data_IF_300386109290
#
_entry.id   IF_300386109290
#
_cell.length_a   1.000
_cell.length_b   1.000
_cell.length_c   1.000
_cell.angle_alpha   90.00
_cell.angle_beta   90.00
_cell.angle_gamma   90.00
#
_symmetry.space_group_name_H-M   'P 1'
#
loop_
_entity.id
_entity.type
_entity.pdbx_description
1 polymer ?
#
# COMPACT_ATOMS: atom_id res chain seq x y z
N UNK A 1 6.53 -15.83 -19.79
CA UNK A 1 7.86 -15.39 -19.46
C UNK A 1 7.88 -15.65 -18.27
N UNK A 2 8.62 -16.34 -17.48
CA UNK A 2 8.85 -16.94 -16.03
C UNK A 2 10.01 -16.39 -15.57
N UNK A 3 10.04 -15.41 -14.96
CA UNK A 3 11.45 -14.84 -14.67
C UNK A 3 11.59 -15.72 -13.10
N UNK A 4 13.00 -16.66 -12.98
CA UNK A 4 13.81 -17.07 -12.10
C UNK A 4 13.75 -16.15 -10.88
N UNK A 5 13.80 -16.39 -9.52
CA UNK A 5 13.88 -15.05 -8.90
C UNK A 5 14.96 -16.12 -7.67
N UNK A 6 16.11 -16.70 -8.24
CA UNK A 6 17.22 -17.19 -7.78
C UNK A 6 18.56 -16.16 -7.67
N UNK A 7 18.07 -15.21 -7.69
CA UNK A 7 19.73 -14.14 -8.05
C UNK A 7 20.22 -13.20 -6.60
N UNK A 8 18.81 -12.69 -6.17
CA UNK A 8 18.80 -11.68 -4.69
C UNK A 8 19.65 -11.80 -3.71
N UNK A 9 20.38 -12.72 -3.48
CA UNK A 9 21.26 -12.80 -1.79
C UNK A 9 22.47 -13.27 -1.99
N UNK A 10 23.61 -12.68 -3.40
CA UNK A 10 24.93 -13.09 -3.39
C UNK A 10 25.65 -11.91 -3.15
N UNK A 11 26.07 -11.99 -1.61
CA UNK A 11 26.73 -10.21 -0.92
C UNK A 11 28.33 -10.59 -1.80
N UNK A 12 28.98 -9.57 -2.14
CA UNK A 12 30.26 -9.45 -2.62
C UNK A 12 31.38 -9.99 -2.09
N UNK A 13 32.01 -10.58 -2.90
CA UNK A 13 33.47 -11.30 -3.19
C UNK A 13 34.59 -10.38 -2.80
N UNK A 14 35.69 -10.60 -2.27
CA UNK A 14 36.95 -10.74 -2.38
C UNK A 14 38.31 -11.85 -2.27
N UNK A 15 39.03 -12.11 -2.80
CA UNK A 15 39.86 -13.23 -3.00
C UNK A 15 40.79 -13.61 -1.70
N UNK A 16 41.29 -14.40 -0.46
CA UNK A 16 41.65 -14.73 0.61
C UNK A 16 43.12 -15.18 -0.18
N UNK A 17 44.10 -14.61 0.25
CA UNK A 17 45.62 -15.71 0.00
C UNK A 17 45.73 -16.70 0.68
N UNK A 18 46.77 -17.90 0.61
CA UNK A 18 46.68 -18.92 1.33
C UNK A 18 48.14 -18.51 2.46
N UNK A 19 48.15 -18.53 3.36
CA UNK A 19 49.27 -19.03 4.57
C UNK A 19 48.94 -20.08 5.41
N UNK A 20 49.61 -21.02 5.27
CA UNK A 20 49.23 -22.23 6.30
C UNK A 20 49.83 -21.77 7.64
N UNK A 21 49.40 -22.36 8.94
CA UNK A 21 49.89 -22.87 9.79
C UNK A 21 48.91 -22.89 10.61
N UNK A 22 49.25 -24.73 11.34
CA UNK A 22 47.81 -25.32 11.97
C UNK A 22 47.96 -25.62 13.40
N UNK A 23 47.03 -24.95 13.92
CA UNK A 23 46.82 -24.61 15.44
C UNK A 23 45.72 -26.10 15.30
N UNK A 24 45.36 -27.31 15.79
CA UNK A 24 44.24 -28.34 15.67
C UNK A 24 44.54 -28.80 17.38
N UNK A 25 43.34 -28.32 17.96
CA UNK A 25 42.51 -28.89 19.35
C UNK A 25 41.45 -28.36 19.45
N UNK A 26 41.10 -26.77 19.46
CA UNK A 26 39.96 -26.45 20.23
C UNK A 26 39.12 -26.11 18.79
N UNK A 27 39.38 -26.05 17.73
CA UNK A 27 38.80 -25.36 16.83
C UNK A 27 37.99 -26.02 16.24
N UNK A 28 38.59 -27.43 15.95
CA UNK A 28 37.50 -28.11 15.29
C UNK A 28 36.26 -28.42 16.16
N UNK A 29 35.87 -28.79 17.21
CA UNK A 29 34.31 -28.54 18.11
C UNK A 29 33.76 -27.27 17.63
N UNK A 30 34.65 -26.20 17.87
CA UNK A 30 33.82 -24.52 17.18
C UNK A 30 33.43 -25.09 15.74
N UNK A 31 34.30 -25.11 14.91
CA UNK A 31 33.82 -25.35 13.40
C UNK A 31 32.81 -26.14 13.06
N UNK A 32 32.58 -27.39 14.05
CA UNK A 32 31.52 -28.59 13.41
C UNK A 32 30.02 -27.72 14.19
N UNK A 33 30.08 -27.33 15.19
CA UNK A 33 28.91 -26.66 15.86
C UNK A 33 28.57 -25.30 14.99
N UNK A 34 29.74 -24.32 14.73
CA UNK A 34 29.53 -23.47 13.85
C UNK A 34 28.73 -24.07 11.72
N UNK A 35 29.25 -25.11 11.76
CA UNK A 35 28.69 -25.81 10.38
C UNK A 35 26.81 -25.94 11.04
N UNK A 36 27.13 -27.00 11.54
CA UNK A 36 26.00 -27.41 12.22
C UNK A 36 24.63 -26.43 12.40
N UNK A 37 25.13 -25.34 12.68
CA UNK A 37 24.29 -24.30 12.76
C UNK A 37 23.80 -23.63 11.42
N UNK A 38 24.75 -23.30 10.46
CA UNK A 38 24.63 -22.83 9.11
C UNK A 38 24.16 -23.96 8.05
N UNK A 39 24.08 -24.72 8.63
CA UNK A 39 23.24 -26.30 7.69
C UNK A 39 21.76 -26.06 8.12
N UNK A 40 21.61 -25.72 9.55
CA UNK A 40 19.62 -25.83 10.32
C UNK A 40 19.54 -24.18 9.76
N UNK A 41 19.71 -23.56 9.72
CA UNK A 41 19.60 -21.86 8.96
C UNK A 41 19.23 -22.34 7.38
N UNK A 42 20.30 -23.01 6.46
CA UNK A 42 20.14 -23.24 5.55
C UNK A 42 18.54 -24.08 4.96
N UNK A 43 18.53 -24.82 6.02
CA UNK A 43 17.25 -25.91 5.07
C UNK A 43 15.85 -25.57 6.08
N UNK A 44 16.20 -24.30 7.30
CA UNK A 44 14.75 -23.25 7.25
C UNK A 44 14.41 -22.33 6.07
N UNK A 45 15.64 -21.63 5.74
CA UNK A 45 16.08 -20.71 4.59
C UNK A 45 14.76 -21.41 3.36
N UNK A 46 15.46 -22.74 3.55
CA UNK A 46 15.31 -23.75 1.85
C UNK A 46 13.54 -23.56 1.98
N UNK A 47 13.09 -24.58 3.30
CA UNK A 47 11.51 -24.58 3.61
C UNK A 47 11.03 -23.36 3.36
N UNK A 48 11.02 -21.94 3.92
CA UNK A 48 10.49 -20.81 3.34
C UNK A 48 10.32 -20.51 2.14
N UNK A 49 11.28 -20.61 1.39
CA UNK A 49 11.36 -20.47 0.25
C UNK A 49 10.10 -21.39 -0.96
N UNK A 50 10.10 -22.55 -0.53
CA UNK A 50 9.32 -23.40 -1.06
C UNK A 50 8.02 -23.17 -0.87
N UNK A 51 7.98 -22.90 0.70
CA UNK A 51 6.25 -22.19 1.13
C UNK A 51 5.79 -21.02 0.36
N UNK A 52 6.72 -20.07 0.16
CA UNK A 52 6.35 -18.79 -0.57
C UNK A 52 5.96 -19.24 -1.95
N UNK A 53 6.87 -20.38 -2.65
CA UNK A 53 6.83 -20.46 -4.31
C UNK A 53 5.55 -20.85 -4.47
N UNK A 54 5.18 -21.86 -3.34
CA UNK A 54 3.58 -22.51 -4.07
C UNK A 54 2.56 -21.98 -3.37
N UNK A 55 2.77 -20.67 -2.68
CA UNK A 55 1.53 -19.87 -2.28
C UNK A 55 1.57 -18.71 -3.86
N UNK A 56 2.90 -18.71 -4.14
CA UNK A 56 2.99 -17.94 -5.46
C UNK A 56 2.03 -18.66 -6.80
N UNK A 57 2.02 -19.99 -6.91
CA UNK A 57 1.81 -21.08 -7.53
C UNK A 57 0.22 -20.99 -7.58
N UNK A 58 -0.09 -20.90 -6.72
CA UNK A 58 -1.87 -21.05 -5.62
C UNK A 58 -2.44 -19.62 -6.18
N UNK A 59 -1.76 -18.80 -6.33
CA UNK A 59 -2.34 -17.73 -6.39
C UNK A 59 -2.69 -17.12 -5.07
N UNK A 60 -2.31 -17.11 -4.21
CA UNK A 60 -2.43 -16.81 -3.02
C UNK A 60 -1.42 -15.31 -2.51
N UNK A 61 -2.13 -14.13 -2.85
CA UNK A 61 -1.07 -13.08 -2.73
C UNK A 61 -1.40 -12.41 -1.01
N UNK A 62 -2.38 -12.85 -0.75
CA UNK A 62 -2.28 -12.46 0.66
C UNK A 62 -1.63 -13.35 1.75
N UNK A 63 -1.46 -14.03 1.67
CA UNK A 63 -0.53 -15.56 2.14
C UNK A 63 1.35 -15.20 1.80
N UNK A 64 0.91 -14.98 0.67
CA UNK A 64 2.25 -14.98 0.09
C UNK A 64 3.36 -13.61 0.81
N UNK A 65 2.21 -12.56 0.77
CA UNK A 65 2.62 -11.54 1.34
C UNK A 65 3.16 -11.40 2.53
N UNK A 66 1.94 -12.33 3.77
CA UNK A 66 2.61 -12.45 4.56
C UNK A 66 3.60 -13.16 5.29
N UNK A 67 4.36 -14.24 4.42
CA UNK A 67 5.25 -15.07 4.39
C UNK A 67 6.55 -14.76 4.54
N UNK A 68 5.86 -13.35 2.85
CA UNK A 68 7.69 -12.81 2.74
C UNK A 68 7.79 -11.99 3.47
N UNK A 69 6.81 -11.19 4.41
CA UNK A 69 7.23 -9.99 5.38
C UNK A 69 7.92 -10.96 6.58
N UNK A 70 7.32 -12.06 7.01
CA UNK A 70 7.59 -12.94 7.87
C UNK A 70 9.65 -13.21 7.52
N UNK A 71 9.92 -13.33 6.28
CA UNK A 71 11.26 -13.27 6.05
C UNK A 71 11.79 -11.97 5.79
N UNK A 72 11.68 -11.07 5.70
CA UNK A 72 12.20 -9.58 5.77
C UNK A 72 12.20 -9.14 7.05
N UNK A 73 11.17 -9.66 7.87
CA UNK A 73 11.66 -9.13 9.30
C UNK A 73 10.84 -7.92 10.07
N UNK A 74 11.05 -7.50 10.91
CA UNK A 74 10.48 -6.02 11.25
C UNK A 74 11.33 -4.87 9.68
N UNK A 75 9.97 -4.20 9.49
CA UNK A 75 10.73 -2.90 8.74
C UNK A 75 10.78 -2.27 9.82
N UNK A 76 12.04 -1.57 9.92
CA UNK A 76 12.56 -0.77 10.50
C UNK A 76 12.15 0.73 9.70
N UNK A 77 11.30 1.72 10.17
CA UNK A 77 11.35 2.57 9.60
C UNK A 77 12.05 4.10 10.11
N UNK A 78 13.04 4.06 9.81
CA UNK A 78 14.13 5.29 9.71
C UNK A 78 13.20 6.92 9.71
N UNK A 79 13.37 7.59 9.95
CA UNK A 79 12.80 9.03 9.82
C UNK A 79 13.74 9.15 8.44
N UNK A 80 12.87 9.46 7.59
CA UNK A 80 13.57 10.39 6.39
C UNK A 80 13.49 11.94 6.20
N UNK A 81 15.06 12.13 6.05
CA UNK A 81 15.00 13.83 6.46
C UNK A 81 14.64 14.31 5.11
N UNK A 82 14.18 15.69 5.26
CA UNK A 82 13.40 16.16 4.26
C UNK A 82 13.97 17.81 3.93
N UNK A 83 14.41 17.98 2.96
CA UNK A 83 14.85 19.46 3.07
C UNK A 83 13.40 20.54 2.54
N UNK A 84 14.34 21.68 3.72
CA UNK A 84 12.83 23.02 3.54
C UNK A 84 12.20 23.49 2.01
N UNK A 85 12.13 23.91 2.11
CA UNK A 85 11.52 24.63 0.67
C UNK A 85 12.40 25.25 -0.45
N UNK A 86 13.24 26.01 0.68
CA UNK A 86 14.27 27.03 0.08
C UNK A 86 15.53 25.95 -0.25
N UNK A 87 15.55 24.68 0.33
CA UNK A 87 16.59 23.80 -0.08
C UNK A 87 17.83 23.58 1.08
N UNK A 88 17.71 24.59 1.40
CA UNK A 88 18.77 25.25 2.92
C UNK A 88 18.64 24.05 3.93
N UNK A 89 17.96 23.67 4.59
CA UNK A 89 17.80 23.31 5.83
C UNK A 89 17.32 21.77 5.76
N UNK A 90 18.02 21.03 6.10
CA UNK A 90 17.76 19.42 6.11
C UNK A 90 17.03 18.90 7.61
N UNK A 91 15.58 19.15 7.66
CA UNK A 91 14.62 18.51 8.64
C UNK A 91 14.68 17.20 8.78
N UNK A 92 15.14 16.79 10.09
CA UNK A 92 15.25 15.50 10.42
C UNK A 92 14.28 14.98 12.12
N UNK A 93 13.95 16.15 12.26
CA UNK A 93 12.94 15.84 13.07
C UNK A 93 10.76 16.12 12.74
N UNK A 94 10.37 14.94 13.31
CA UNK A 94 8.85 14.19 12.82
C UNK A 94 7.86 15.34 13.02
N UNK A 95 8.02 16.23 13.47
CA UNK A 95 7.32 17.38 13.02
C UNK A 95 7.11 18.53 12.30
N UNK A 96 8.63 18.97 11.89
CA UNK A 96 8.97 19.20 11.05
C UNK A 96 8.49 19.18 9.76
N UNK A 97 8.82 17.96 9.30
CA UNK A 97 8.89 17.08 8.03
C UNK A 97 7.12 16.48 7.95
N UNK A 98 6.46 16.63 8.86
CA UNK A 98 4.84 16.44 8.57
C UNK A 98 4.47 18.26 8.27
N UNK A 99 5.18 19.30 8.98
CA UNK A 99 4.35 20.65 8.37
C UNK A 99 5.06 20.61 7.04
N UNK A 100 6.36 20.25 6.62
CA UNK A 100 7.05 20.01 5.45
C UNK A 100 6.27 19.56 4.62
N UNK A 101 5.68 18.76 4.69
CA UNK A 101 4.42 17.94 3.68
C UNK A 101 3.13 18.50 3.71
N UNK A 102 3.04 19.00 4.79
CA UNK A 102 1.30 19.80 4.88
C UNK A 102 1.16 20.54 3.55
N UNK A 103 2.61 21.67 4.10
CA UNK A 103 2.82 22.73 2.96
C UNK A 103 3.00 22.22 1.63
N UNK A 104 3.73 21.34 1.39
CA UNK A 104 3.98 21.01 0.16
C UNK A 104 2.64 20.47 -0.84
N UNK A 105 1.92 19.47 0.23
CA UNK A 105 0.99 19.21 -0.61
C UNK A 105 -0.45 20.12 -0.72
N UNK A 106 -0.25 21.60 0.51
CA UNK A 106 -1.22 22.75 0.23
C UNK A 106 -0.99 22.91 -1.43
N UNK A 107 -0.22 23.44 -1.90
CA UNK A 107 0.55 24.10 -2.58
C UNK A 107 0.41 23.48 -3.76
N UNK A 108 0.87 21.60 -3.75
CA UNK A 108 0.38 21.32 -5.06
C UNK A 108 -0.70 20.87 -5.73
N UNK A 109 -1.96 20.43 -4.53
CA UNK A 109 -3.17 20.47 -4.50
C UNK A 109 -3.98 21.30 -4.67
N UNK A 110 -3.72 22.57 -3.85
CA UNK A 110 -5.18 23.97 -4.24
C UNK A 110 -3.96 24.86 -5.21
N UNK A 111 -3.65 24.09 -6.28
CA UNK A 111 -3.27 25.20 -7.37
C UNK A 111 -4.37 26.00 -8.03
N UNK A 112 -4.51 27.89 -8.16
CA UNK A 112 -5.60 28.14 -8.49
C UNK A 112 -4.84 28.17 -10.21
N UNK A 113 -5.82 27.53 -10.91
CA UNK A 113 -5.37 27.99 -12.71
C UNK A 113 -6.09 28.80 -13.24
N UNK A 114 -5.64 30.10 -13.26
CA UNK A 114 -6.60 31.10 -14.12
C UNK A 114 -6.83 30.57 -15.45
N UNK A 115 -8.35 30.20 -15.62
CA UNK A 115 -8.44 29.49 -16.85
C UNK A 115 -9.14 30.62 -17.24
N UNK A 116 -8.95 31.49 -18.64
CA UNK A 116 -9.75 32.38 -18.89
C UNK A 116 -11.18 31.77 -19.59
N UNK A 117 -12.06 32.41 -19.69
CA UNK A 117 -13.68 32.23 -20.19
C UNK A 117 -13.45 31.99 -21.37
N UNK A 118 -12.68 32.50 -22.41
CA UNK A 118 -12.49 32.27 -24.00
C UNK A 118 -11.96 30.89 -24.24
N UNK A 119 -11.19 30.29 -23.85
CA UNK A 119 -11.12 28.70 -23.35
C UNK A 119 -11.86 28.55 -23.41
N UNK A 120 -12.59 28.22 -22.09
CA UNK A 120 -13.95 27.60 -21.57
C UNK A 120 -14.95 26.93 -22.84
N UNK A 121 -15.09 28.20 -22.93
CA UNK A 121 -16.23 28.84 -24.48
C UNK A 121 -15.60 27.82 -25.32
N UNK A 122 -14.74 27.85 -25.64
CA UNK A 122 -14.06 27.01 -27.07
C UNK A 122 -14.37 25.08 -26.83
N UNK A 123 -14.25 24.74 -25.22
CA UNK A 123 -14.58 23.31 -25.08
C UNK A 123 -15.48 22.80 -25.56
N UNK A 124 -15.47 22.44 -27.07
CA UNK A 124 -16.99 21.24 -27.23
C UNK A 124 -18.12 21.17 -25.84
N UNK A 125 -19.33 21.35 -25.64
CA UNK A 125 -20.24 21.22 -24.80
C UNK A 125 -20.39 19.29 -25.52
N UNK A 126 -20.63 18.58 -24.23
CA UNK A 126 -21.32 17.60 -24.59
C UNK A 126 -23.19 17.63 -24.36
N UNK A 127 -24.06 16.90 -24.88
CA UNK A 127 -25.75 17.03 -25.15
C UNK A 127 -25.85 17.00 -23.43
N UNK A 128 -27.05 17.64 -23.04
CA UNK A 128 -26.80 17.50 -21.58
C UNK A 128 -27.66 16.44 -21.42
N UNK A 129 -27.84 15.28 -20.08
CA UNK A 129 -28.11 14.19 -19.94
C UNK A 129 -29.44 14.22 -19.01
N UNK A 130 -30.58 15.11 -18.77
CA UNK A 130 -31.63 15.22 -18.04
C UNK A 130 -31.28 13.96 -16.92
N UNK A 131 -31.51 12.82 -17.19
CA UNK A 131 -31.74 11.66 -16.89
C UNK A 131 -30.68 11.65 -15.96
N UNK A 132 -29.29 12.29 -15.56
CA UNK A 132 -28.39 12.15 -14.63
C UNK A 132 -28.81 12.97 -13.62
N UNK A 133 -29.72 14.21 -13.46
CA UNK A 133 -30.22 14.48 -12.48
C UNK A 133 -31.29 13.84 -11.74
N UNK A 134 -31.77 12.26 -11.47
CA UNK A 134 -32.95 11.91 -11.32
C UNK A 134 -32.00 11.26 -9.78
N UNK A 135 -32.54 10.88 -8.99
CA UNK A 135 -31.93 10.50 -7.51
C UNK A 135 -31.53 8.98 -7.83
N UNK A 136 -31.10 8.96 -7.19
CA UNK A 136 -30.60 7.12 -7.34
C UNK A 136 -31.27 6.53 -6.83
N UNK A 137 -31.62 5.29 -7.81
CA UNK A 137 -32.59 4.50 -7.42
C UNK A 137 -32.21 3.14 -6.75
N UNK A 138 -32.83 2.11 -5.81
CA UNK A 138 -31.87 1.10 -4.91
C UNK A 138 -31.96 0.36 -5.36
N UNK A 139 -32.07 -0.77 -7.02
CA UNK A 139 -32.01 -1.48 -7.75
C UNK A 139 -30.64 -1.03 -8.35
N UNK A 140 -29.62 0.61 -8.75
CA UNK A 140 -28.65 0.90 -9.01
C UNK A 140 -27.78 0.74 -7.71
N UNK A 141 -28.38 0.99 -6.75
CA UNK A 141 -27.25 0.79 -5.22
C UNK A 141 -26.99 -0.51 -5.00
N UNK A 142 -28.03 -1.51 -5.32
CA UNK A 142 -28.32 -3.30 -4.91
C UNK A 142 -26.65 -3.84 -6.08
N UNK A 143 -27.10 -3.09 -7.47
CA UNK A 143 -26.25 -3.45 -8.30
C UNK A 143 -24.61 -3.03 -7.93
N UNK A 144 -24.62 -1.66 -7.24
CA UNK A 144 -23.22 -1.13 -7.39
C UNK A 144 -22.59 -1.75 -6.07
N UNK A 145 -23.16 -2.43 -4.98
CA UNK A 145 -22.51 -3.12 -4.13
C UNK A 145 -22.58 -4.84 -4.40
N UNK A 146 -22.91 -5.27 -5.58
CA UNK A 146 -22.78 -6.17 -5.57
C UNK A 146 -21.45 -6.37 -6.75
N UNK A 147 -21.35 -5.02 -7.14
CA UNK A 147 -19.80 -5.03 -8.22
C UNK A 147 -18.77 -4.99 -7.23
N UNK A 148 -19.03 -4.60 -6.35
CA UNK A 148 -17.46 -4.18 -5.71
C UNK A 148 -17.02 -5.21 -5.53
N UNK A 149 -15.60 -5.06 -5.49
CA UNK A 149 -14.37 -6.33 -5.72
C UNK A 149 -14.68 -6.97 -3.79
N UNK A 150 -14.49 -8.10 -4.00
CA UNK A 150 -13.96 -8.35 -2.59
C UNK A 150 -12.21 -8.11 -2.17
N UNK A 151 -11.84 -8.96 -0.84
CA UNK A 151 -10.98 -8.39 0.07
C UNK A 151 -9.74 -7.16 -0.53
N UNK A 152 -10.73 -5.86 -0.57
CA UNK A 152 -10.40 -4.94 -0.54
C UNK A 152 -9.16 -5.03 0.70
N UNK A 153 -8.75 -3.66 0.67
CA UNK A 153 -7.97 -3.04 1.87
C UNK A 153 -9.26 -2.20 2.35
N UNK A 154 -9.16 -2.31 3.84
CA UNK A 154 -10.87 -1.63 4.33
C UNK A 154 -10.36 -0.11 4.75
N UNK A 155 -11.30 0.34 4.53
CA UNK A 155 -11.62 2.18 4.99
C UNK A 155 -10.82 2.41 6.37
N UNK A 156 -10.70 3.56 6.40
CA UNK A 156 -10.80 4.14 8.21
C UNK A 156 -11.56 3.54 8.73
N UNK A 157 -12.99 2.86 8.15
CA UNK A 157 -13.94 2.84 9.16
C UNK A 157 -13.99 1.70 9.68
N UNK A 158 -12.75 0.88 9.09
CA UNK A 158 -12.92 -0.69 9.74
C UNK A 158 -14.24 -1.74 8.57
N UNK A 159 -14.75 -0.92 7.82
CA UNK A 159 -16.00 -1.96 7.67
C UNK A 159 -15.21 -2.63 5.81
N UNK A 160 -15.14 -3.60 5.71
CA UNK A 160 -14.89 -4.53 4.27
C UNK A 160 -16.37 -4.39 4.31
N UNK A 161 -15.91 -4.33 2.24
CA UNK A 161 -17.01 -4.23 0.86
C UNK A 161 -17.85 -5.26 1.16
N UNK A 162 -17.57 -6.60 1.89
CA UNK A 162 -18.39 -8.23 2.24
C UNK A 162 -19.05 -7.64 3.23
N UNK A 163 -19.37 -6.42 3.90
CA UNK A 163 -20.42 -6.37 5.00
C UNK A 163 -21.72 -5.84 4.20
N UNK A 164 -21.37 -5.11 2.95
CA UNK A 164 -22.43 -4.06 2.02
C UNK A 164 -22.82 -5.60 1.08
N UNK A 165 -22.75 -6.80 0.68
CA UNK A 165 -22.69 -7.99 0.12
C UNK A 165 -23.74 -8.26 1.04
N UNK A 166 -23.48 -8.48 2.49
CA UNK A 166 -23.70 -9.78 3.39
C UNK A 166 -25.13 -9.10 3.72
N UNK A 167 -24.97 -7.70 4.50
CA UNK A 167 -26.55 -6.97 4.31
C UNK A 167 -27.86 -7.09 3.50
N UNK A 168 -27.41 -7.59 2.40
CA UNK A 168 -28.34 -7.64 1.37
C UNK A 168 -29.44 -6.59 1.40
N UNK A 169 -30.70 -6.24 1.18
CA UNK A 169 -31.74 -5.50 1.15
C UNK A 169 -32.18 -4.26 2.21
N UNK A 170 -31.72 -4.69 3.74
CA UNK A 170 -31.97 -4.29 4.45
C UNK A 170 -31.12 -2.77 5.12
N UNK A 171 -29.85 -3.33 4.48
CA UNK A 171 -28.82 -2.80 4.62
C UNK A 171 -28.73 -1.26 3.45
N UNK A 172 -28.81 -2.11 2.43
CA UNK A 172 -29.20 -1.24 0.91
C UNK A 172 -30.50 0.25 1.14
N UNK A 173 -31.14 -0.41 1.83
CA UNK A 173 -32.24 0.32 2.06
C UNK A 173 -32.36 1.53 3.41
N UNK A 174 -30.93 1.33 4.26
CA UNK A 174 -30.96 2.27 4.87
C UNK A 174 -29.98 2.96 4.33
N UNK A 175 -28.71 2.29 3.28
CA UNK A 175 -27.76 3.17 2.96
C UNK A 175 -28.40 3.85 1.50
N UNK A 176 -29.77 3.80 1.21
CA UNK A 176 -30.23 4.44 -0.08
C UNK A 176 -31.14 5.42 0.27
N UNK A 177 -31.82 5.47 1.89
CA UNK A 177 -32.24 6.54 2.37
C UNK A 177 -31.13 7.65 2.75
N UNK A 178 -29.97 7.52 2.79
CA UNK A 178 -28.83 8.25 2.86
C UNK A 178 -28.41 8.85 1.94
N UNK A 179 -28.25 8.51 1.01
CA UNK A 179 -27.92 8.66 -0.62
C UNK A 179 -28.22 9.76 -0.63
N UNK A 180 -30.37 9.70 -0.86
CA UNK A 180 -30.97 10.41 -0.85
C UNK A 180 -31.64 11.53 -0.29
N UNK A 181 -31.08 11.61 1.07
CA UNK A 181 -30.89 13.05 1.60
C UNK A 181 -29.62 13.69 1.63
N UNK A 182 -28.49 13.61 1.08
CA UNK A 182 -27.60 13.95 0.81
C UNK A 182 -27.83 14.62 -0.54
N UNK A 183 -28.63 13.56 -1.64
CA UNK A 183 -28.74 13.95 -2.99
C UNK A 183 -30.10 15.38 -2.88
N UNK A 184 -30.78 15.33 -1.97
CA UNK A 184 -31.99 16.41 -2.17
C UNK A 184 -31.27 17.51 -1.41
N UNK A 185 -30.79 17.65 -0.38
CA UNK A 185 -30.25 18.93 0.28
C UNK A 185 -28.62 19.36 -0.27
N UNK A 186 -28.40 18.59 -1.52
CA UNK A 186 -27.03 18.88 -2.06
C UNK A 186 -25.96 18.76 -1.07
N UNK A 187 -26.32 18.51 0.00
CA UNK A 187 -25.02 18.71 1.53
C UNK A 187 -24.15 17.44 1.10
N UNK A 188 -22.84 17.49 0.78
CA UNK A 188 -21.63 16.74 1.17
C UNK A 188 -21.21 16.49 2.48
N UNK A 189 -21.14 15.60 3.17
CA UNK A 189 -20.44 15.49 4.43
C UNK A 189 -19.01 15.56 4.53
N UNK A 190 -18.59 16.26 5.49
CA UNK A 190 -17.35 16.94 5.67
C UNK A 190 -16.16 15.92 5.31
N UNK A 191 -16.32 14.29 6.09
CA UNK A 191 -16.09 13.20 5.86
C UNK A 191 -15.53 12.62 4.65
N UNK A 192 -16.28 13.19 3.60
CA UNK A 192 -16.75 13.19 1.84
C UNK A 192 -15.64 13.83 1.11
N UNK A 193 -15.48 15.60 2.09
CA UNK A 193 -14.77 16.32 1.43
C UNK A 193 -13.19 15.84 2.07
N UNK A 194 -13.06 15.69 2.91
CA UNK A 194 -11.77 15.73 3.79
C UNK A 194 -11.05 14.43 3.28
N UNK A 195 -9.65 14.68 2.29
CA UNK A 195 -9.17 13.38 2.41
C UNK A 195 -7.90 13.12 3.66
N UNK A 196 -7.02 12.08 3.65
CA UNK A 196 -5.82 11.58 4.36
C UNK A 196 -5.09 11.04 3.67
N UNK A 197 -4.37 12.31 3.79
CA UNK A 197 -3.33 11.73 2.40
C UNK A 197 -2.07 11.26 3.65
N UNK A 198 -1.48 10.34 3.41
CA UNK A 198 -0.37 9.55 4.05
C UNK A 198 1.07 9.58 3.26
N UNK A 199 2.01 10.50 3.69
CA UNK A 199 3.44 10.24 2.62
C UNK A 199 4.49 8.84 3.06
N UNK A 200 4.46 8.68 2.33
CA UNK A 200 5.51 7.01 2.02
C UNK A 200 6.43 6.73 2.46
N UNK A 201 7.10 8.26 2.58
CA UNK A 201 8.53 8.57 3.09
C UNK A 201 9.04 8.64 4.45
#
# INVERSE_FOLDING_TARGET
MTVRLNALLTRKGRPFRFGKEIQICGTKKKTYAKAEFQSKEHLVDKKKAQENQHLADTHDAQSFFKATKTVYGPINHGICPLCSTDGTTLLKDKEAIALRWKEHYQHLLNRNSPIAAEVLSQIPQKQIRDELAVSPNLGELCTAINQMKNNKAIGPDGIPAEVFKVGRIELAQQLHKLIQKTWEREEIPADFRNAKIFSLF
#
